data_IF_867623356170
#
_entry.id   IF_867623356170
#
_cell.length_a   1.000
_cell.length_b   1.000
_cell.length_c   1.000
_cell.angle_alpha   90.00
_cell.angle_beta   90.00
_cell.angle_gamma   90.00
#
_symmetry.space_group_name_H-M   'P 1'
#
loop_
_entity.id
_entity.type
_entity.pdbx_description
1 polymer ?
#
# COMPACT_ATOMS: atom_id res chain seq x y z
N UNK A 1 -17.62 9.31 -8.00
CA UNK A 1 -17.41 10.02 -6.98
C UNK A 1 -16.51 10.60 -6.84
N UNK A 2 -16.13 11.76 -7.23
CA UNK A 2 -14.83 12.36 -7.50
C UNK A 2 -14.14 12.47 -6.03
N UNK A 3 -13.03 11.85 -5.34
CA UNK A 3 -12.38 11.65 -4.12
C UNK A 3 -10.97 12.46 -4.74
N UNK A 4 -11.00 13.61 -3.75
CA UNK A 4 -9.78 14.80 -4.21
C UNK A 4 -9.07 14.58 -2.79
N UNK A 5 -7.48 14.00 -2.83
CA UNK A 5 -6.69 14.06 -1.80
C UNK A 5 -6.09 15.42 -1.49
N UNK A 6 -6.18 15.76 -0.56
CA UNK A 6 -5.39 17.15 0.16
C UNK A 6 -3.72 16.59 -0.27
N UNK A 7 -3.19 17.52 -0.86
CA UNK A 7 -1.32 17.19 -1.34
C UNK A 7 -0.80 18.52 -0.30
N UNK A 8 -1.17 19.13 0.16
CA UNK A 8 -0.76 20.16 0.35
C UNK A 8 -1.20 21.96 -0.18
N UNK A 9 -0.05 22.77 -0.48
CA UNK A 9 -0.07 23.94 -0.81
C UNK A 9 0.54 24.10 -1.97
N UNK A 10 -0.55 24.16 -3.11
CA UNK A 10 0.44 24.47 -4.62
C UNK A 10 1.01 26.10 -4.83
N UNK A 11 1.76 26.76 -5.80
CA UNK A 11 2.15 27.98 -6.01
C UNK A 11 1.11 28.67 -6.25
N UNK A 12 0.71 29.94 -4.95
CA UNK A 12 -0.29 30.87 -5.23
C UNK A 12 -1.38 30.70 -3.54
N UNK A 13 -0.96 29.76 -3.03
CA UNK A 13 -1.73 29.23 -1.68
C UNK A 13 -2.97 28.76 -2.13
N UNK A 14 -3.02 28.08 -2.98
CA UNK A 14 -4.54 27.00 -3.23
C UNK A 14 -3.91 25.72 -3.04
N UNK A 15 -4.83 24.91 -2.58
CA UNK A 15 -4.44 23.36 -1.95
C UNK A 15 -3.79 22.52 -3.29
N UNK A 16 -3.69 21.86 -3.30
CA UNK A 16 -2.50 21.20 -3.99
C UNK A 16 -3.94 20.01 -3.83
N UNK A 17 -4.25 19.39 -4.71
CA UNK A 17 -5.20 18.62 -5.05
C UNK A 17 -5.02 17.07 -5.80
N UNK A 18 -5.01 16.10 -5.76
CA UNK A 18 -4.67 15.03 -6.52
C UNK A 18 -6.04 14.27 -6.77
N UNK A 19 -5.85 13.85 -7.84
CA UNK A 19 -7.47 13.17 -8.01
C UNK A 19 -7.53 11.54 -7.99
N UNK A 20 -8.12 10.93 -6.86
CA UNK A 20 -8.64 9.75 -5.91
C UNK A 20 -8.46 8.43 -7.65
N UNK A 21 -9.33 8.71 -8.63
CA UNK A 21 -10.10 8.19 -9.51
C UNK A 21 -8.97 8.16 -10.74
N UNK A 22 -8.06 9.24 -10.96
CA UNK A 22 -6.76 9.41 -11.69
C UNK A 22 -6.11 8.49 -11.50
N UNK A 23 -5.70 8.58 -10.07
CA UNK A 23 -4.60 8.05 -9.75
C UNK A 23 -4.75 6.28 -9.63
N UNK A 24 -5.97 5.51 -9.99
CA UNK A 24 -6.39 4.37 -9.72
C UNK A 24 -6.38 3.90 -11.35
N UNK A 25 -6.55 4.69 -12.29
CA UNK A 25 -6.59 4.69 -13.78
C UNK A 25 -5.10 4.48 -14.27
N UNK A 26 -4.41 5.09 -13.77
CA UNK A 26 -2.98 5.70 -13.78
C UNK A 26 -1.86 4.95 -12.83
N UNK A 27 -0.07 5.49 -13.15
CA UNK A 27 0.83 5.24 -11.83
C UNK A 27 1.67 6.31 -11.37
N UNK A 28 1.29 6.86 -9.94
CA UNK A 28 2.34 7.59 -9.63
C UNK A 28 3.36 7.07 -9.25
N UNK A 29 4.88 7.77 -9.74
CA UNK A 29 6.24 7.75 -9.41
C UNK A 29 6.34 9.04 -8.39
N UNK A 30 6.60 8.25 -7.37
CA UNK A 30 7.13 9.72 -6.30
C UNK A 30 9.26 9.09 -6.20
N UNK A 31 9.79 10.21 -6.41
CA UNK A 31 11.04 10.50 -5.97
C UNK A 31 11.98 11.65 -5.13
N UNK A 32 12.71 11.44 -4.81
CA UNK A 32 13.35 12.15 -3.72
C UNK A 32 14.39 11.95 -3.22
N UNK A 33 15.39 12.44 -2.61
CA UNK A 33 16.32 12.14 -1.56
C UNK A 33 15.75 11.68 -0.35
N UNK A 34 16.59 10.51 0.84
CA UNK A 34 16.37 10.83 2.10
C UNK A 34 16.01 11.98 2.92
N UNK A 35 15.04 11.81 3.80
CA UNK A 35 14.86 13.26 4.16
C UNK A 35 14.21 14.07 3.29
N UNK A 36 13.74 13.99 1.91
CA UNK A 36 12.95 14.89 1.17
C UNK A 36 11.72 14.89 1.61
N UNK A 37 10.87 14.17 2.70
CA UNK A 37 9.72 13.63 2.96
C UNK A 37 8.79 12.92 1.92
N UNK A 38 8.82 11.78 1.28
CA UNK A 38 8.69 11.18 1.13
C UNK A 38 7.49 10.19 1.08
N UNK A 39 8.08 9.64 2.61
CA UNK A 39 7.22 8.77 3.36
C UNK A 39 6.00 9.51 3.41
N UNK A 40 6.31 11.05 3.70
CA UNK A 40 5.34 12.12 4.76
C UNK A 40 4.11 11.88 3.94
N UNK A 41 4.47 12.44 2.79
CA UNK A 41 3.89 12.50 1.01
C UNK A 41 3.04 10.87 0.67
N UNK A 42 3.61 9.81 0.55
CA UNK A 42 2.49 8.40 0.79
C UNK A 42 2.04 8.25 1.80
N UNK A 43 2.21 8.70 3.43
CA UNK A 43 0.97 8.33 4.68
C UNK A 43 0.32 9.41 3.97
N UNK A 44 0.47 10.64 3.69
CA UNK A 44 -0.95 11.22 3.33
C UNK A 44 -1.62 10.79 2.67
N UNK A 45 -1.31 10.31 1.20
CA UNK A 45 -2.55 9.73 -0.06
C UNK A 45 -2.92 8.21 0.44
N UNK A 46 -1.95 7.32 1.32
CA UNK A 46 -2.68 6.23 1.93
C UNK A 46 -3.72 7.01 3.06
N UNK A 47 -3.24 7.29 3.62
CA UNK A 47 -4.48 7.88 4.83
C UNK A 47 -5.71 8.55 4.61
N UNK A 48 -5.92 9.56 3.44
CA UNK A 48 -7.14 9.70 2.87
C UNK A 48 -7.21 8.85 1.92
N UNK A 49 -6.85 7.93 1.01
CA UNK A 49 -7.71 6.78 0.17
C UNK A 49 -7.90 5.60 1.36
N UNK A 50 -7.56 5.18 2.27
CA UNK A 50 -8.18 4.37 2.82
C UNK A 50 -9.71 4.19 3.11
N UNK A 51 -10.14 5.14 3.49
CA UNK A 51 -11.58 4.67 3.36
C UNK A 51 -12.70 4.28 2.03
N UNK A 52 -11.39 4.32 0.82
CA UNK A 52 -12.00 4.72 -0.34
C UNK A 52 -11.53 3.69 -1.73
N UNK A 53 -10.88 2.99 -1.02
CA UNK A 53 -10.03 1.83 -2.06
C UNK A 53 -9.25 0.74 -1.45
N UNK A 54 -9.29 -0.71 -1.66
CA UNK A 54 -8.59 -1.83 -1.30
C UNK A 54 -7.12 -0.90 -1.04
N UNK A 55 -6.52 -1.26 -0.40
CA UNK A 55 -4.58 -0.97 -0.21
C UNK A 55 -3.60 -2.23 -0.12
N UNK A 56 -3.16 -2.54 -0.76
CA UNK A 56 -1.61 -3.43 -0.44
C UNK A 56 -0.53 -2.31 -0.19
N UNK A 57 0.02 -1.96 0.82
CA UNK A 57 1.19 -1.68 0.94
C UNK A 57 2.21 -2.76 1.10
N UNK A 58 3.32 -2.46 -0.35
CA UNK A 58 4.74 -2.98 0.33
C UNK A 58 5.44 -2.61 1.14
N UNK A 59 6.01 -2.98 2.07
CA UNK A 59 6.87 -1.82 3.31
C UNK A 59 8.25 -2.31 3.22
N UNK A 60 9.55 -1.94 2.82
CA UNK A 60 10.56 -2.75 2.92
C UNK A 60 11.10 -1.80 4.23
N UNK A 61 10.47 -0.56 4.91
CA UNK A 61 11.39 0.00 5.68
C UNK A 61 10.59 0.11 6.62
N UNK A 62 9.42 -0.44 6.90
CA UNK A 62 8.36 -0.58 8.16
C UNK A 62 7.72 1.12 8.36
N UNK A 63 7.77 1.62 7.63
CA UNK A 63 7.14 2.98 7.31
C UNK A 63 5.48 3.38 7.90
N UNK A 64 5.18 2.18 7.39
CA UNK A 64 3.41 2.37 7.27
C UNK A 64 2.79 1.43 8.20
N UNK A 65 3.74 0.37 9.23
CA UNK A 65 2.69 -0.75 9.85
C UNK A 65 1.62 0.60 11.06
N UNK A 66 1.87 1.42 10.84
CA UNK A 66 0.75 2.63 12.03
C UNK A 66 -0.43 2.85 11.08
N UNK A 67 -0.41 2.25 9.98
CA UNK A 67 -1.64 2.64 9.42
C UNK A 67 -2.72 1.21 10.23
N UNK A 68 -2.58 0.18 10.79
CA UNK A 68 -3.18 -0.59 11.29
C UNK A 68 -3.93 -0.09 12.42
N UNK A 69 -3.27 0.93 13.14
CA UNK A 69 -4.03 1.74 14.46
C UNK A 69 -5.02 2.32 13.84
N UNK A 70 -5.16 2.89 13.10
CA UNK A 70 -6.16 3.71 12.54
C UNK A 70 -6.72 3.34 11.82
N UNK A 71 -6.52 2.48 10.44
CA UNK A 71 -7.45 2.21 8.90
C UNK A 71 -8.07 1.17 8.62
N UNK A 72 -7.92 -0.12 9.79
CA UNK A 72 -7.85 -1.16 9.85
C UNK A 72 -6.77 -2.00 8.94
N UNK A 73 -6.14 -1.38 8.75
CA UNK A 73 -4.94 -2.33 7.66
C UNK A 73 -4.89 -3.90 9.06
N UNK A 74 -4.29 -4.77 8.22
CA UNK A 74 -3.78 -6.29 8.68
C UNK A 74 -2.60 -6.02 8.35
N UNK A 75 -1.38 -6.44 9.32
CA UNK A 75 0.21 -6.49 9.03
C UNK A 75 0.26 -8.09 8.93
N UNK A 76 1.20 -8.05 7.88
CA UNK A 76 1.62 -9.42 7.01
C UNK A 76 3.28 -9.34 7.57
N UNK A 77 4.02 -10.05 8.22
CA UNK A 77 5.24 -10.14 8.70
C UNK A 77 5.99 -11.07 6.95
N UNK A 78 6.90 -10.45 6.75
CA UNK A 78 7.35 -11.14 5.61
C UNK A 78 8.49 -12.00 5.82
N UNK A 79 8.66 -12.37 7.43
CA UNK A 79 9.80 -13.04 7.73
C UNK A 79 8.84 -15.16 7.72
N UNK A 80 7.79 -14.70 7.06
CA UNK A 80 6.99 -16.02 7.03
C UNK A 80 7.19 -17.01 5.91
N UNK A 81 7.09 -18.06 5.63
CA UNK A 81 7.11 -18.75 4.46
C UNK A 81 6.53 -18.40 3.86
N UNK A 82 7.31 -18.95 2.63
CA UNK A 82 6.21 -18.36 1.22
C UNK A 82 5.31 -18.86 0.55
N UNK A 83 4.88 -19.56 1.40
CA UNK A 83 3.28 -20.60 0.68
C UNK A 83 2.67 -19.98 1.79
N UNK A 84 2.85 -19.17 3.38
CA UNK A 84 2.41 -19.24 4.09
C UNK A 84 1.27 -17.53 3.45
N UNK A 85 2.97 -17.39 2.91
CA UNK A 85 3.00 -15.64 2.40
C UNK A 85 1.44 -15.54 1.20
N UNK A 86 1.39 -16.39 0.09
CA UNK A 86 0.54 -16.90 -0.57
C UNK A 86 -0.89 -17.25 -0.52
N UNK A 87 -1.34 -17.76 1.34
CA UNK A 87 -2.19 -18.53 1.22
C UNK A 87 -3.23 -17.10 2.40
N UNK A 88 -2.13 -15.91 2.85
CA UNK A 88 -2.41 -15.23 3.69
C UNK A 88 -2.83 -13.81 2.39
N UNK A 89 -2.26 -13.79 1.37
CA UNK A 89 -2.72 -12.79 0.14
C UNK A 89 -3.94 -13.59 -0.49
N UNK A 90 -3.84 -14.48 -0.58
CA UNK A 90 -5.43 -14.73 -0.72
C UNK A 90 -6.67 -14.97 -0.47
N UNK A 91 -6.50 -14.72 1.26
CA UNK A 91 -7.26 -14.18 2.08
C UNK A 91 -7.84 -12.94 1.99
N UNK A 92 -7.01 -12.00 1.75
CA UNK A 92 -6.28 -10.69 2.18
C UNK A 92 -7.47 -9.92 0.71
N UNK A 93 -7.33 -11.24 -0.57
CA UNK A 93 -7.66 -10.80 -1.46
C UNK A 93 -9.16 -10.82 -1.31
N UNK A 94 -9.87 -12.10 -1.54
CA UNK A 94 -11.36 -12.67 -0.66
C UNK A 94 -12.29 -12.16 -0.13
N UNK A 95 -11.39 -11.15 1.34
CA UNK A 95 -12.25 -10.24 2.34
C UNK A 95 -12.02 -8.86 1.86
N UNK A 96 -11.32 -8.73 0.63
CA UNK A 96 -11.10 -7.06 0.68
C UNK A 96 -10.53 -6.37 1.55
N UNK A 97 -9.77 -6.80 2.31
CA UNK A 97 -8.77 -5.87 3.42
C UNK A 97 -7.74 -5.41 3.02
N UNK A 98 -7.73 -3.88 3.91
CA UNK A 98 -6.36 -3.41 3.40
C UNK A 98 -5.41 -4.20 4.17
N UNK A 99 -4.14 -3.98 3.73
CA UNK A 99 -3.00 -4.75 4.00
C UNK A 99 -1.41 -3.74 4.37
N UNK A 100 -0.78 -4.14 5.33
CA UNK A 100 0.93 -3.66 5.11
C UNK A 100 1.80 -5.09 4.98
N UNK A 101 2.91 -5.26 4.00
CA UNK A 101 3.46 -6.24 4.17
C UNK A 101 5.05 -5.68 4.64
N UNK A 102 5.20 -6.13 5.47
CA UNK A 102 6.28 -5.65 6.47
C UNK A 102 7.05 -6.42 6.12
N UNK A 103 8.45 -6.04 5.66
CA UNK A 103 9.33 -6.23 5.04
C UNK A 103 10.15 -5.62 5.87
N UNK A 104 10.80 -4.67 6.53
CA UNK A 104 11.63 -4.83 7.40
C UNK A 104 12.63 -5.73 8.37
N UNK A 105 13.77 -5.49 8.62
CA UNK A 105 14.53 -6.57 8.80
C UNK A 105 15.14 -7.78 7.86
N UNK A 106 14.34 -7.88 7.09
CA UNK A 106 14.75 -8.94 6.20
C UNK A 106 16.25 -8.17 5.15
N UNK A 107 16.71 -9.11 4.98
CA UNK A 107 17.76 -8.97 3.20
C UNK A 107 17.30 -9.02 2.17
N UNK A 108 17.39 -8.08 1.17
CA UNK A 108 16.80 -7.64 0.07
C UNK A 108 16.68 -8.92 -0.60
N UNK A 109 17.12 -10.05 -0.54
CA UNK A 109 16.88 -11.03 -1.52
C UNK A 109 15.71 -11.79 -0.83
N UNK A 110 15.41 -11.86 0.09
CA UNK A 110 14.40 -12.08 1.20
C UNK A 110 12.83 -11.43 0.96
N UNK A 111 13.44 -9.43 1.22
CA UNK A 111 12.36 -9.17 0.74
C UNK A 111 11.93 -9.37 -0.74
N UNK A 112 12.68 -9.29 -2.00
CA UNK A 112 12.24 -9.80 -2.94
C UNK A 112 11.53 -11.35 -3.02
N UNK A 113 11.90 -12.39 -2.33
CA UNK A 113 10.97 -13.53 -2.69
C UNK A 113 9.42 -13.23 -1.38
N UNK A 114 9.54 -12.65 -0.30
CA UNK A 114 8.45 -12.60 0.28
C UNK A 114 7.33 -11.37 -0.28
N UNK A 115 7.83 -10.70 -1.04
CA UNK A 115 6.81 -9.59 -1.97
C UNK A 115 6.45 -10.08 -2.88
N UNK A 116 7.14 -11.33 -4.20
CA UNK A 116 6.72 -11.88 -4.97
C UNK A 116 5.81 -12.93 -4.48
N UNK A 117 5.92 -13.81 -3.36
CA UNK A 117 5.43 -14.75 -2.58
C UNK A 117 3.93 -14.71 -2.56
N UNK A 118 3.49 -13.23 -1.87
CA UNK A 118 2.72 -12.30 -1.21
C UNK A 118 1.76 -11.69 -2.67
N UNK A 119 2.81 -11.15 -3.44
CA UNK A 119 1.69 -10.55 -4.29
C UNK A 119 1.14 -11.85 -5.91
N UNK A 120 1.94 -12.40 -5.95
CA UNK A 120 1.34 -13.65 -6.37
C UNK A 120 0.41 -14.20 -5.99
N UNK A 121 0.29 -14.60 -4.89
CA UNK A 121 -0.73 -15.47 -3.70
C UNK A 121 -2.20 -14.05 -4.21
N UNK A 122 -1.96 -12.86 -4.84
CA UNK A 122 -3.03 -11.91 -4.54
C UNK A 122 -3.36 -11.94 -6.09
N UNK A 123 -2.54 -12.24 -7.14
CA UNK A 123 -2.62 -12.26 -8.29
C UNK A 123 -3.33 -13.43 -8.85
N UNK A 124 -2.94 -14.72 -8.34
CA UNK A 124 -3.41 -16.27 -8.27
C UNK A 124 -5.08 -16.37 -7.70
N UNK A 125 -5.74 -15.24 -6.83
CA UNK A 125 -6.86 -15.19 -6.81
C UNK A 125 -8.23 -15.59 -7.62
N UNK A 126 -9.49 -16.63 -7.51
CA UNK A 126 -10.36 -16.59 -7.92
C UNK A 126 -10.54 -15.19 -8.62
N UNK A 127 -11.02 -15.36 -10.19
CA UNK A 127 -11.82 -14.25 -10.75
C UNK A 127 -12.87 -13.36 -10.41
N UNK A 128 -13.94 -14.33 -9.54
CA UNK A 128 -15.17 -14.17 -8.70
C UNK A 128 -14.33 -13.08 -7.61
N UNK A 129 -13.29 -12.81 -7.31
CA UNK A 129 -12.87 -11.84 -6.44
C UNK A 129 -12.24 -10.74 -7.08
N UNK A 130 -12.44 -10.39 -8.46
CA UNK A 130 -11.79 -9.53 -9.33
C UNK A 130 -12.84 -8.66 -9.96
N UNK A 131 -13.34 -7.67 -9.07
CA UNK A 131 -14.49 -6.72 -9.35
C UNK A 131 -14.17 -5.22 -9.05
#
# INVERSE_FOLDING_TARGET
>A
MQVSIDMGEAQGRSNALLDLEELLATRLLVQGNSGSGKSHLLRRLLEQSAPWVQQCVVDPEGDFVTLADKFGHVIVEGDRPEAELTRIAGRIRQHRVSCVVNLEGLDVEQQMRAAAAFLGGMFDADRDHWY
#
